data_IF_167763732418
#
_entry.id   IF_167763732418
#
_cell.length_a   1.000
_cell.length_b   1.000
_cell.length_c   1.000
_cell.angle_alpha   90.00
_cell.angle_beta   90.00
_cell.angle_gamma   90.00
#
_symmetry.space_group_name_H-M   'P 1'
#
loop_
_entity.id
_entity.type
_entity.pdbx_description
1 polymer ?
#
# COMPACT_ATOMS: atom_id res chain seq x y z
N UNK A 1 3.97 0.71 -19.52
CA UNK A 1 2.96 -0.44 -19.34
C UNK A 1 2.33 -0.60 -17.78
N UNK A 2 1.12 -0.96 -17.70
CA UNK A 2 0.74 -0.93 -16.57
C UNK A 2 0.72 -1.96 -15.96
N UNK A 3 1.65 -2.65 -15.10
CA UNK A 3 1.53 -3.57 -14.67
C UNK A 3 0.59 -3.67 -13.41
N UNK A 4 -0.60 -5.05 -14.09
CA UNK A 4 -1.77 -5.32 -13.45
C UNK A 4 -0.89 -5.58 -12.09
N UNK A 5 -1.52 -4.98 -11.05
CA UNK A 5 -0.98 -5.43 -9.53
C UNK A 5 -2.74 -6.43 -9.05
N UNK A 6 -2.64 -7.71 -9.34
CA UNK A 6 -3.32 -8.30 -8.75
C UNK A 6 -3.15 -8.71 -7.44
N UNK A 7 -3.52 -8.83 -6.09
CA UNK A 7 -3.62 -9.14 -4.85
C UNK A 7 -4.26 -10.14 -4.46
N UNK A 8 -3.73 -11.52 -3.97
CA UNK A 8 -4.46 -12.43 -3.52
C UNK A 8 -5.30 -12.29 -2.90
N UNK A 9 -6.47 -13.01 -3.10
CA UNK A 9 -8.05 -13.14 -1.86
C UNK A 9 -7.78 -14.46 -1.15
N UNK A 10 -8.00 -14.69 0.15
CA UNK A 10 -7.74 -15.44 0.89
C UNK A 10 -9.13 -15.68 1.44
N UNK A 11 -10.07 -16.99 1.57
CA UNK A 11 -11.12 -17.25 2.13
C UNK A 11 -10.97 -17.57 3.26
N UNK A 12 -11.50 -17.03 4.28
CA UNK A 12 -11.45 -17.62 5.65
C UNK A 12 -12.58 -18.49 6.03
N UNK A 13 -12.54 -19.01 7.42
CA UNK A 13 -13.14 -20.45 7.51
C UNK A 13 -14.66 -19.90 7.43
N UNK A 14 -15.49 -18.60 7.69
CA UNK A 14 -16.32 -18.23 7.79
C UNK A 14 -16.71 -17.12 6.11
N UNK A 15 -15.89 -17.83 5.51
CA UNK A 15 -16.03 -17.52 4.03
C UNK A 15 -15.81 -15.57 3.61
N UNK A 16 -15.96 -15.31 4.47
CA UNK A 16 -14.97 -13.67 4.18
C UNK A 16 -14.09 -13.32 3.40
N UNK A 17 -13.81 -13.18 2.74
CA UNK A 17 -12.59 -12.84 1.53
C UNK A 17 -11.49 -11.74 2.34
N UNK A 18 -10.53 -12.51 2.49
CA UNK A 18 -9.32 -11.21 3.25
C UNK A 18 -8.21 -11.24 2.27
N UNK A 19 -7.34 -10.43 2.60
CA UNK A 19 -5.76 -9.70 1.55
C UNK A 19 -5.18 -9.98 2.93
N UNK A 20 -3.60 -10.99 2.66
CA UNK A 20 -2.61 -10.69 3.42
C UNK A 20 -2.15 -8.71 3.75
N UNK A 21 -1.90 -8.75 4.96
CA UNK A 21 -1.85 -7.20 5.04
C UNK A 21 -0.44 -6.61 4.66
N UNK A 22 0.80 -7.35 4.63
CA UNK A 22 1.49 -7.29 3.98
C UNK A 22 1.46 -7.02 2.28
N UNK A 23 0.72 -7.47 1.74
CA UNK A 23 0.52 -7.40 0.04
C UNK A 23 -0.26 -5.74 -0.05
N UNK A 24 -1.30 -5.89 1.02
CA UNK A 24 -1.91 -4.17 1.39
C UNK A 24 -0.67 -2.83 1.07
N UNK A 25 0.34 -3.08 2.51
CA UNK A 25 0.96 -2.16 2.70
C UNK A 25 2.29 -2.37 1.66
N UNK A 26 2.48 -3.19 0.88
CA UNK A 26 3.53 -3.36 0.25
C UNK A 26 2.70 -2.31 -1.18
N UNK A 27 1.40 -2.83 -1.54
CA UNK A 27 0.80 -2.10 -2.84
C UNK A 27 0.61 -0.42 -2.39
N UNK A 28 0.60 -0.28 -1.27
CA UNK A 28 0.24 1.27 -1.03
C UNK A 28 1.66 2.03 -1.05
N UNK A 29 2.93 1.28 -0.97
CA UNK A 29 3.87 2.04 -0.68
C UNK A 29 4.66 2.12 -2.72
N UNK A 30 4.20 1.11 -3.48
CA UNK A 30 3.91 0.68 -4.60
C UNK A 30 3.51 1.71 -5.34
N UNK A 31 2.36 2.11 -4.80
CA UNK A 31 1.58 3.53 -5.71
C UNK A 31 2.21 4.50 -5.70
N UNK A 32 2.26 4.98 -3.86
CA UNK A 32 3.25 5.93 -3.97
C UNK A 32 4.63 6.19 -4.74
N UNK A 33 5.27 5.52 -4.58
CA UNK A 33 6.57 5.43 -5.04
C UNK A 33 6.74 5.49 -6.87
N UNK A 34 5.23 4.74 -7.74
CA UNK A 34 5.33 5.25 -8.86
C UNK A 34 4.47 6.78 -9.35
N UNK A 35 3.84 7.17 -8.30
CA UNK A 35 3.57 8.54 -8.52
C UNK A 35 5.14 9.83 -8.68
N UNK A 36 5.85 9.58 -7.43
CA UNK A 36 7.00 9.93 -7.68
C UNK A 36 8.10 9.84 -8.79
N UNK A 37 8.22 8.85 -9.54
CA UNK A 37 8.59 8.40 -10.54
C UNK A 37 7.42 9.29 -12.07
N UNK A 38 6.17 9.40 -11.66
CA UNK A 38 6.12 9.93 -13.25
C UNK A 38 6.22 11.79 -12.66
N UNK A 39 6.51 12.03 -11.46
CA UNK A 39 6.95 13.09 -11.62
C UNK A 39 7.94 13.65 -11.82
N UNK A 40 9.23 13.16 -11.11
CA UNK A 40 10.40 12.51 -11.45
C UNK A 40 10.69 12.41 -13.23
N UNK A 41 9.88 11.85 -13.80
CA UNK A 41 9.74 11.46 -15.80
C UNK A 41 9.08 12.55 -16.24
N UNK A 42 8.90 14.15 -15.70
CA UNK A 42 8.30 15.40 -16.27
C UNK A 42 7.13 15.32 -16.93
N UNK A 43 6.06 14.78 -15.86
CA UNK A 43 4.79 14.54 -16.23
C UNK A 43 3.71 16.00 -16.08
N UNK A 44 3.76 16.70 -16.73
CA UNK A 44 3.56 18.73 -16.21
C UNK A 44 1.92 18.01 -15.94
N UNK A 45 1.10 17.01 -15.82
CA UNK A 45 0.09 17.05 -15.44
C UNK A 45 -0.46 16.72 -13.64
N UNK A 46 0.41 16.59 -12.93
CA UNK A 46 0.93 16.41 -11.31
C UNK A 46 1.67 17.01 -10.56
N UNK A 47 1.06 17.82 -9.99
CA UNK A 47 1.45 18.41 -8.84
C UNK A 47 2.81 17.68 -7.77
N UNK A 48 3.99 18.31 -7.73
CA UNK A 48 4.49 17.46 -7.04
C UNK A 48 3.78 17.43 -5.75
N UNK A 49 4.43 18.52 -4.93
CA UNK A 49 3.76 18.79 -3.47
C UNK A 49 2.08 17.75 -3.36
N UNK A 50 1.54 17.55 -4.19
CA UNK A 50 0.33 17.20 -4.06
C UNK A 50 0.88 15.49 -4.25
N UNK A 51 1.63 15.08 -5.14
CA UNK A 51 1.80 13.93 -4.92
C UNK A 51 2.79 13.25 -3.85
N UNK A 52 3.74 14.34 -3.88
CA UNK A 52 5.09 13.84 -2.23
C UNK A 52 3.72 14.22 -0.96
N UNK A 53 2.86 14.81 -0.37
CA UNK A 53 1.57 14.51 0.08
C UNK A 53 0.84 13.42 0.52
N UNK A 54 0.42 13.09 -0.93
CA UNK A 54 -0.25 11.91 -1.02
C UNK A 54 0.47 10.50 -0.66
N UNK A 55 1.57 10.40 -1.53
CA UNK A 55 2.91 9.87 -0.98
C UNK A 55 2.97 9.23 0.29
N UNK A 56 3.50 10.26 1.19
CA UNK A 56 3.64 10.06 2.72
C UNK A 56 2.42 9.77 3.26
N UNK A 57 0.98 9.99 2.88
CA UNK A 57 -0.04 9.51 3.34
C UNK A 57 -0.25 8.15 3.31
N UNK A 58 -0.16 7.90 1.93
CA UNK A 58 0.04 6.30 1.53
C UNK A 58 1.20 5.41 2.69
N UNK A 59 2.26 5.89 3.03
CA UNK A 59 3.90 5.42 3.84
C UNK A 59 3.12 5.06 5.37
N UNK A 60 2.30 6.26 5.78
CA UNK A 60 1.95 6.07 7.06
C UNK A 60 0.56 5.06 7.14
N UNK A 61 -0.40 4.68 6.03
CA UNK A 61 -1.58 4.21 6.43
C UNK A 61 -0.80 2.45 6.47
N UNK A 62 0.57 2.55 5.53
CA UNK A 62 1.20 0.89 5.56
C UNK A 62 1.74 0.94 6.69
N UNK A 63 2.39 2.16 7.01
CA UNK A 63 3.46 1.63 8.69
C UNK A 63 1.92 1.14 9.72
N UNK A 64 0.43 1.92 9.47
CA UNK A 64 0.27 1.98 10.88
C UNK A 64 -0.89 0.46 10.49
N UNK A 65 -0.73 -0.26 9.22
CA UNK A 65 -1.36 -1.75 9.10
C UNK A 65 0.28 -2.52 9.37
N UNK A 66 1.25 -2.41 9.14
CA UNK A 66 2.47 -3.35 9.44
C UNK A 66 2.51 -3.02 11.29
N UNK A 67 2.37 -1.95 12.08
CA UNK A 67 2.34 -1.93 13.20
C UNK A 67 1.21 -2.82 14.06
N UNK A 68 -0.19 -2.83 13.42
CA UNK A 68 -1.63 -3.66 13.71
C UNK A 68 -0.91 -4.72 13.73
N UNK A 69 0.06 -5.32 12.53
CA UNK A 69 0.05 -6.72 12.33
C UNK A 69 0.93 -7.33 13.29
N UNK A 70 2.19 -5.98 13.47
CA UNK A 70 3.15 -6.75 14.76
C UNK A 70 2.78 -7.32 15.63
N UNK A 71 1.90 -6.14 16.80
CA UNK A 71 0.83 -6.03 17.61
C UNK A 71 0.34 -7.07 18.00
N UNK A 72 -0.68 -7.54 16.97
CA UNK A 72 -1.31 -9.31 16.88
C UNK A 72 -0.65 -10.07 16.76
N UNK A 73 0.56 -10.13 16.40
CA UNK A 73 1.35 -11.21 15.49
C UNK A 73 2.27 -11.96 17.59
N UNK A 74 2.60 -10.74 18.51
CA UNK A 74 3.02 -10.82 19.39
C UNK A 74 1.96 -11.31 20.94
N UNK A 75 0.87 -10.85 20.30
CA UNK A 75 -0.46 -11.11 21.24
C UNK A 75 -0.88 -12.86 21.54
N UNK A 76 -0.37 -13.59 20.01
CA UNK A 76 -0.55 -15.02 20.29
C UNK A 76 0.32 -15.69 20.68
N UNK A 77 0.12 -16.43 21.94
CA UNK A 77 0.51 -17.23 22.73
C UNK A 77 1.41 -18.27 22.01
#
# INVERSE_FOLDING_TARGET
MNREVTLPLIVDSGGTLQVAAADVSKLLRAVGGRWLRLVEDGRDDLDEDTVAALTIELAKLADRIDVACIAHSSERP
#
